data_IF_488582303096
#
_entry.id   IF_488582303096
#
_cell.length_a   1.000
_cell.length_b   1.000
_cell.length_c   1.000
_cell.angle_alpha   90.00
_cell.angle_beta   90.00
_cell.angle_gamma   90.00
#
_symmetry.space_group_name_H-M   'P 1'
#
loop_
_entity.id
_entity.type
_entity.pdbx_description
1 polymer ?
#
# COMPACT_ATOMS: atom_id res chain seq x y z
N UNK A 1 7.24 -39.81 3.14
CA UNK A 1 7.05 -38.78 2.13
C UNK A 1 6.36 -37.24 2.92
N UNK A 2 6.95 -36.52 2.07
CA UNK A 2 6.78 -34.86 2.98
C UNK A 2 5.68 -34.74 2.44
N UNK A 3 5.19 -33.50 2.90
CA UNK A 3 3.43 -33.24 2.68
C UNK A 3 2.81 -31.63 1.78
N UNK A 4 4.38 -31.90 0.95
CA UNK A 4 4.09 -31.09 -0.60
C UNK A 4 3.88 -29.24 0.12
N UNK A 5 4.32 -28.70 1.40
CA UNK A 5 4.60 -27.31 1.36
C UNK A 5 5.00 -26.96 0.48
N UNK A 6 4.13 -25.59 0.15
CA UNK A 6 4.79 -24.69 -1.00
C UNK A 6 5.43 -23.31 0.12
N UNK A 7 6.70 -22.87 -0.09
CA UNK A 7 7.46 -21.99 0.30
C UNK A 7 7.40 -20.96 -0.05
N UNK A 8 7.39 -19.34 0.16
CA UNK A 8 7.59 -18.14 -0.64
C UNK A 8 8.24 -17.30 0.55
N UNK A 9 9.11 -16.76 -0.09
CA UNK A 9 10.19 -15.91 0.96
C UNK A 9 10.65 -14.89 0.03
N UNK A 10 11.76 -13.54 0.53
CA UNK A 10 11.76 -12.54 -0.40
C UNK A 10 12.41 -12.64 -1.29
N UNK A 11 13.52 -13.72 -1.47
CA UNK A 11 14.32 -14.02 -2.59
C UNK A 11 13.65 -15.39 -3.19
N UNK A 12 12.58 -16.04 -2.55
CA UNK A 12 12.72 -17.46 -3.01
C UNK A 12 11.39 -17.85 -3.31
N UNK A 13 10.20 -18.52 -4.04
CA UNK A 13 11.31 -19.01 -5.55
C UNK A 13 11.64 -18.32 -6.44
N UNK A 14 12.50 -18.29 -7.51
CA UNK A 14 12.67 -17.48 -7.94
C UNK A 14 11.77 -17.44 -9.37
N UNK A 15 11.51 -16.29 -9.80
CA UNK A 15 10.17 -16.07 -10.42
C UNK A 15 9.00 -15.62 -9.96
N UNK A 16 8.66 -16.22 -8.61
CA UNK A 16 7.64 -16.39 -7.91
C UNK A 16 8.17 -15.64 -6.21
N UNK A 17 9.25 -15.34 -6.37
CA UNK A 17 9.56 -14.92 -5.06
C UNK A 17 8.86 -13.55 -4.06
N UNK A 18 8.61 -13.16 -2.80
CA UNK A 18 7.88 -12.06 -2.30
C UNK A 18 8.03 -10.86 -2.72
N UNK A 19 9.65 -10.61 -3.40
CA UNK A 19 9.49 -9.26 -3.78
C UNK A 19 9.35 -9.44 -5.04
N UNK A 20 9.36 -10.29 -6.49
CA UNK A 20 9.06 -10.29 -7.58
C UNK A 20 7.74 -10.05 -7.37
N UNK A 21 7.23 -11.06 -6.74
CA UNK A 21 5.61 -10.54 -6.64
C UNK A 21 5.02 -9.24 -6.16
N UNK A 22 5.96 -8.25 -5.61
CA UNK A 22 5.11 -7.19 -4.96
C UNK A 22 5.43 -5.88 -6.25
N UNK A 23 7.10 -6.47 -6.61
CA UNK A 23 7.19 -5.49 -8.00
C UNK A 23 6.37 -5.97 -9.12
N UNK A 24 6.04 -7.46 -9.50
CA UNK A 24 5.35 -7.51 -10.64
C UNK A 24 3.67 -7.00 -10.67
N UNK A 25 3.24 -6.83 -9.41
CA UNK A 25 1.67 -6.55 -9.51
C UNK A 25 1.45 -5.59 -8.92
N UNK A 26 2.56 -4.45 -8.37
CA UNK A 26 2.71 -3.44 -7.55
C UNK A 26 1.95 -3.27 -6.48
N UNK A 27 2.37 -4.56 -5.34
CA UNK A 27 1.44 -5.13 -4.06
C UNK A 27 2.12 -3.96 -3.18
N UNK A 28 2.17 -2.54 -3.36
CA UNK A 28 3.13 -1.75 -2.42
C UNK A 28 2.16 -1.65 -1.18
N UNK A 29 2.06 -1.64 0.38
CA UNK A 29 1.45 -1.44 1.24
C UNK A 29 1.69 -0.12 1.70
N UNK A 30 0.98 0.57 2.23
CA UNK A 30 0.56 1.81 2.96
C UNK A 30 1.98 1.89 4.00
N UNK A 31 2.10 1.00 4.36
CA UNK A 31 3.03 1.18 5.24
C UNK A 31 4.40 1.51 5.29
N UNK A 32 4.86 1.48 4.20
CA UNK A 32 6.13 1.92 3.09
C UNK A 32 6.00 3.73 3.34
N UNK A 33 4.78 3.60 3.79
CA UNK A 33 4.64 5.73 3.24
C UNK A 33 5.51 5.87 4.83
N UNK A 34 6.24 7.01 4.84
CA UNK A 34 6.82 7.53 5.47
C UNK A 34 6.24 8.48 6.45
N UNK A 35 5.63 9.34 5.36
CA UNK A 35 4.46 10.82 5.69
C UNK A 35 3.61 10.37 7.03
N UNK A 36 2.66 8.83 6.78
CA UNK A 36 1.64 8.67 7.71
C UNK A 36 1.73 8.22 8.89
N UNK A 37 1.69 9.34 9.74
CA UNK A 37 1.57 9.12 11.13
C UNK A 37 0.65 7.16 11.42
N UNK A 38 1.15 6.74 12.50
CA UNK A 38 0.44 5.64 13.02
C UNK A 38 -0.82 5.63 13.18
N UNK A 39 -1.78 7.10 13.78
CA UNK A 39 -3.29 7.10 13.60
C UNK A 39 -3.87 7.51 12.49
N UNK A 40 -3.38 7.71 11.18
CA UNK A 40 -3.38 8.03 9.79
C UNK A 40 -3.52 6.52 9.64
N UNK A 41 -2.43 5.69 9.38
CA UNK A 41 -2.89 4.70 8.99
C UNK A 41 -3.54 3.45 9.93
N UNK A 42 -4.20 3.27 11.10
CA UNK A 42 -5.17 3.11 11.40
C UNK A 42 -6.67 3.20 10.96
N UNK A 43 -6.45 4.90 10.50
CA UNK A 43 -7.67 5.56 9.85
C UNK A 43 -7.94 4.74 8.17
N UNK A 44 -6.49 5.07 7.54
CA UNK A 44 -6.56 3.89 6.20
C UNK A 44 -7.32 2.51 6.53
N UNK A 45 -6.58 1.39 7.35
CA UNK A 45 -6.91 0.57 7.59
C UNK A 45 -7.79 0.16 8.45
N UNK A 46 -9.11 1.25 8.65
CA UNK A 46 -10.12 1.04 9.12
C UNK A 46 -10.86 1.23 7.47
N UNK A 47 -10.60 1.90 7.11
CA UNK A 47 -11.58 1.89 4.99
C UNK A 47 -10.75 1.05 4.43
N UNK A 48 -10.29 -0.24 4.93
CA UNK A 48 -9.43 -1.36 4.28
C UNK A 48 -9.02 -0.26 2.62
N UNK A 49 -8.25 0.19 3.26
CA UNK A 49 -7.11 1.22 2.30
C UNK A 49 -5.99 0.62 2.57
N UNK A 50 -5.01 -0.48 1.80
CA UNK A 50 -4.25 -1.09 2.60
C UNK A 50 -2.95 -1.69 1.44
N UNK A 51 -3.69 -1.24 -0.06
CA UNK A 51 -2.13 -1.26 -0.83
C UNK A 51 -2.24 0.25 -1.81
N UNK A 52 -1.14 0.92 -2.17
CA UNK A 52 -1.00 2.27 -2.88
C UNK A 52 -1.51 2.20 -3.87
N UNK A 53 -2.32 1.55 -4.65
CA UNK A 53 -3.00 1.51 -5.70
C UNK A 53 -4.34 1.79 -5.37
N UNK A 54 -4.62 1.21 -3.95
CA UNK A 54 -6.55 1.36 -3.70
C UNK A 54 -6.51 2.88 -3.84
N UNK A 55 -5.89 3.93 -3.30
CA UNK A 55 -5.45 5.02 -3.79
C UNK A 55 -6.67 5.89 -5.20
N UNK A 56 -6.22 5.02 -6.29
CA UNK A 56 -6.54 5.11 -7.46
C UNK A 56 -8.30 4.93 -7.36
N UNK A 57 -8.81 4.38 -6.61
CA UNK A 57 -10.31 4.06 -6.63
C UNK A 57 -11.34 5.17 -5.78
N UNK A 58 -10.37 5.94 -5.27
CA UNK A 58 -10.71 7.61 -4.66
C UNK A 58 -10.37 9.17 -5.33
N UNK A 59 -11.36 9.76 -5.24
CA UNK A 59 -10.84 11.08 -5.47
C UNK A 59 -10.24 11.83 -4.56
N UNK A 60 -9.54 13.13 -4.64
CA UNK A 60 -9.27 13.42 -3.30
C UNK A 60 -10.04 13.73 -2.11
N UNK A 61 -11.53 14.01 -2.82
CA UNK A 61 -12.45 14.72 -2.12
C UNK A 61 -13.18 13.89 -1.28
N UNK A 62 -13.48 12.25 -1.78
CA UNK A 62 -13.83 11.56 -0.96
C UNK A 62 -12.70 11.02 0.47
N UNK A 63 -11.56 11.19 0.28
CA UNK A 63 -10.64 10.31 0.84
C UNK A 63 -10.36 11.67 1.78
N UNK A 64 -10.34 13.02 1.40
CA UNK A 64 -10.67 13.72 2.57
C UNK A 64 -12.36 13.55 3.23
N UNK A 65 -13.29 13.45 2.98
CA UNK A 65 -14.40 13.42 3.85
C UNK A 65 -14.48 11.75 4.51
N UNK A 66 -13.70 10.89 3.77
CA UNK A 66 -13.17 9.41 4.36
C UNK A 66 -12.83 9.44 5.90
N UNK A 67 -11.18 10.05 5.67
CA UNK A 67 -10.27 10.02 6.44
C UNK A 67 -9.87 11.24 7.52
N UNK A 68 -11.03 12.08 6.92
CA UNK A 68 -10.92 13.89 7.71
C UNK A 68 -9.43 14.37 7.95
N UNK A 69 -8.54 14.10 6.74
CA UNK A 69 -7.37 14.48 6.72
C UNK A 69 -7.71 16.06 5.86
N UNK A 70 -6.76 17.06 6.40
CA UNK A 70 -6.27 18.16 5.68
C UNK A 70 -6.03 18.36 4.56
N UNK A 71 -6.31 19.04 3.65
CA UNK A 71 -5.81 19.36 2.16
C UNK A 71 -4.48 19.06 2.37
N UNK A 72 -3.37 19.68 2.96
CA UNK A 72 -2.34 19.50 3.27
C UNK A 72 -1.67 17.62 3.07
N UNK A 73 -2.91 17.51 4.15
CA UNK A 73 -2.19 15.70 4.31
C UNK A 73 -2.82 14.87 3.17
N UNK A 74 -3.58 15.57 2.13
CA UNK A 74 -4.05 14.50 0.87
C UNK A 74 -3.26 14.95 -0.14
N UNK A 75 -2.52 16.57 -0.07
CA UNK A 75 -1.91 16.28 -1.33
C UNK A 75 -0.08 15.85 -0.92
N UNK A 76 0.42 15.98 0.65
CA UNK A 76 1.86 14.88 0.86
C UNK A 76 1.48 13.56 0.56
N UNK A 77 0.54 12.91 1.02
CA UNK A 77 -0.13 11.65 0.72
C UNK A 77 0.10 11.20 -1.10
N UNK A 78 -1.18 11.67 -1.10
CA UNK A 78 -1.31 11.59 -2.74
C UNK A 78 0.22 11.81 -3.39
N UNK A 79 1.24 12.58 -3.14
CA UNK A 79 2.51 12.74 -3.93
C UNK A 79 3.53 11.79 -3.38
N UNK A 80 3.92 11.36 -2.06
CA UNK A 80 4.58 10.53 -2.04
C UNK A 80 3.86 9.20 -2.28
N UNK A 81 2.57 8.90 -2.58
CA UNK A 81 2.03 7.48 -3.41
C UNK A 81 2.29 7.22 -4.99
N UNK A 82 2.28 8.87 -5.64
CA UNK A 82 2.65 8.82 -6.84
C UNK A 82 4.51 8.42 -7.39
N UNK A 83 5.04 8.89 -6.26
CA UNK A 83 6.35 8.67 -6.21
C UNK A 83 6.79 7.11 -6.10
N UNK A 84 5.95 6.71 -5.43
CA UNK A 84 5.98 4.95 -5.44
C UNK A 84 5.65 3.97 -6.42
N UNK A 85 4.58 4.76 -7.04
CA UNK A 85 3.73 4.18 -8.38
C UNK A 85 4.33 4.72 -9.36
N UNK A 86 5.21 5.35 -9.68
CA UNK A 86 5.90 6.11 -11.13
C UNK A 86 6.80 4.80 -11.63
#
# INVERSE_FOLDING_TARGET
KGVGLKITSWKYPKGESLGELIEKKSLYPITILNYLTNKMKEKLFSLNIIMLKDFEKYNPKELKSKTNFSEKEIELLLKEVYEVLA
#
